data_IF_081358095290
#
_entry.id   IF_081358095290
#
_cell.length_a   1.000
_cell.length_b   1.000
_cell.length_c   1.000
_cell.angle_alpha   90.00
_cell.angle_beta   90.00
_cell.angle_gamma   90.00
#
_symmetry.space_group_name_H-M   'P 1'
#
loop_
_entity.id
_entity.type
_entity.pdbx_description
1 polymer ?
#
# COMPACT_ATOMS: atom_id res chain seq x y z
N UNK A 1 -0.38 16.24 -14.24
CA UNK A 1 -0.83 14.70 -14.22
C UNK A 1 -0.45 14.00 -12.63
N UNK A 2 0.20 14.57 -11.83
CA UNK A 2 0.77 13.61 -10.75
C UNK A 2 0.64 14.22 -9.64
N UNK A 3 -0.24 15.69 -9.36
CA UNK A 3 -0.48 16.10 -8.45
C UNK A 3 -2.67 16.03 -8.33
N UNK A 4 -2.72 14.90 -8.58
CA UNK A 4 -4.63 14.51 -9.05
C UNK A 4 -4.93 14.10 -7.16
N UNK A 5 -5.62 14.60 -6.63
CA UNK A 5 -5.83 14.45 -5.20
C UNK A 5 -6.85 13.47 -4.93
N UNK A 6 -7.04 12.50 -5.76
CA UNK A 6 -7.70 11.47 -5.80
C UNK A 6 -6.42 10.16 -5.93
N UNK A 7 -5.25 10.30 -5.98
CA UNK A 7 -4.15 9.40 -6.11
C UNK A 7 -3.49 9.29 -4.28
N UNK A 8 -3.79 10.46 -3.97
CA UNK A 8 -3.09 10.51 -2.87
C UNK A 8 -3.09 9.55 -2.11
N UNK A 9 -4.23 8.68 -1.59
CA UNK A 9 -4.13 7.66 -0.66
C UNK A 9 -3.63 6.09 -1.12
N UNK A 10 -3.61 6.23 -2.51
CA UNK A 10 -2.70 4.95 -3.01
C UNK A 10 -1.05 5.20 -2.94
N UNK A 11 -1.26 6.36 -3.04
CA UNK A 11 0.51 6.86 -3.20
C UNK A 11 0.84 6.36 -1.00
N UNK A 12 0.29 6.70 -0.09
CA UNK A 12 0.11 7.00 0.96
C UNK A 12 0.14 5.22 1.30
N UNK A 13 -0.81 4.24 1.00
CA UNK A 13 -0.66 2.79 0.68
C UNK A 13 1.15 2.30 0.25
N UNK A 14 1.27 2.98 -0.57
CA UNK A 14 2.69 2.74 -1.22
C UNK A 14 3.71 2.48 -0.45
N UNK A 15 3.85 4.05 0.00
CA UNK A 15 4.69 4.26 1.27
C UNK A 15 4.46 3.44 2.16
N UNK A 16 3.21 3.59 2.92
CA UNK A 16 3.18 2.16 3.93
C UNK A 16 3.88 1.26 3.79
N UNK A 17 3.75 0.55 2.96
CA UNK A 17 4.20 -1.27 2.41
C UNK A 17 5.49 -1.20 2.42
N UNK A 18 6.16 0.18 1.78
CA UNK A 18 7.74 0.36 0.97
C UNK A 18 7.92 0.41 2.98
N UNK A 19 7.83 1.58 3.84
CA UNK A 19 7.92 0.97 5.34
C UNK A 19 8.03 0.05 5.70
N UNK A 20 6.80 -0.64 6.16
CA UNK A 20 6.42 -2.21 6.21
C UNK A 20 7.61 -2.95 5.90
N UNK A 21 8.12 -3.08 4.87
CA UNK A 21 8.97 -3.73 4.28
C UNK A 21 10.51 -3.68 4.37
N UNK A 22 10.84 -2.38 4.78
CA UNK A 22 11.71 -2.26 5.87
C UNK A 22 11.91 -2.84 7.17
N UNK A 23 11.19 -2.46 7.81
CA UNK A 23 10.58 -2.97 9.63
C UNK A 23 10.20 -4.65 8.87
N UNK A 24 9.93 -4.98 8.45
CA UNK A 24 9.86 -6.77 8.50
C UNK A 24 11.25 -7.21 7.91
N UNK A 25 12.09 -6.27 7.05
CA UNK A 25 13.80 -6.68 6.72
C UNK A 25 14.13 -6.64 7.91
N UNK A 26 14.20 -5.64 8.95
CA UNK A 26 14.57 -5.65 10.48
C UNK A 26 14.50 -6.61 11.18
N UNK A 27 13.35 -7.21 11.07
CA UNK A 27 12.80 -8.30 12.14
C UNK A 27 13.09 -9.68 11.74
N UNK A 28 13.29 -9.90 10.22
CA UNK A 28 13.89 -11.21 9.23
C UNK A 28 15.37 -10.87 10.00
N UNK A 29 16.55 -9.78 9.94
CA UNK A 29 17.88 -9.83 10.28
C UNK A 29 17.75 -9.84 11.62
N UNK A 30 17.13 -10.31 12.54
CA UNK A 30 17.40 -9.95 13.65
C UNK A 30 17.32 -8.51 14.77
N UNK A 31 17.22 -7.56 13.62
CA UNK A 31 16.82 -6.25 14.39
C UNK A 31 15.80 -6.08 14.76
N UNK A 32 15.72 -4.86 16.04
CA UNK A 32 14.30 -4.04 16.09
C UNK A 32 13.99 -2.84 15.40
N UNK A 33 12.87 -2.57 15.71
CA UNK A 33 11.66 -2.09 14.49
C UNK A 33 11.46 -1.19 15.81
N UNK A 34 11.84 0.37 16.02
CA UNK A 34 11.47 1.46 17.47
C UNK A 34 10.29 1.63 16.96
N UNK A 35 10.03 2.37 15.53
CA UNK A 35 9.12 3.02 15.42
C UNK A 35 9.04 3.20 13.74
N UNK A 36 7.57 3.38 13.22
CA UNK A 36 6.99 3.83 11.89
C UNK A 36 6.23 4.71 11.42
N UNK A 37 6.64 5.63 10.53
CA UNK A 37 5.96 6.93 11.03
C UNK A 37 5.63 7.48 9.01
N UNK A 38 5.07 7.52 8.61
CA UNK A 38 4.40 7.59 7.67
C UNK A 38 4.00 8.94 7.17
N UNK A 39 4.53 10.01 6.32
CA UNK A 39 4.30 11.42 6.13
C UNK A 39 2.82 11.36 5.06
N UNK A 40 1.87 12.27 5.04
CA UNK A 40 0.80 12.76 4.38
C UNK A 40 1.48 13.40 3.04
N UNK A 41 3.11 13.51 2.87
CA UNK A 41 3.88 14.49 2.11
C UNK A 41 4.64 13.12 1.39
N UNK A 42 3.60 11.81 1.15
CA UNK A 42 4.56 10.63 0.33
C UNK A 42 6.29 9.95 1.12
N UNK A 43 6.14 11.03 1.92
CA UNK A 43 7.29 10.38 2.46
C UNK A 43 7.21 9.09 3.89
N UNK A 44 8.04 8.31 4.40
CA UNK A 44 7.81 7.76 5.30
C UNK A 44 9.27 7.38 5.66
N UNK A 45 9.49 6.85 7.28
CA UNK A 45 10.53 6.55 8.44
C UNK A 45 10.38 5.85 8.73
N UNK A 46 11.08 4.95 8.67
CA UNK A 46 11.20 3.58 9.95
C UNK A 46 12.66 3.76 10.54
N UNK A 47 12.31 3.64 11.83
CA UNK A 47 13.04 3.62 13.08
C UNK A 47 13.73 2.58 13.23
N UNK A 48 14.78 1.51 12.88
CA UNK A 48 14.95 0.26 13.00
C UNK A 48 16.33 0.38 13.60
N UNK A 49 16.12 -0.69 14.88
CA UNK A 49 17.50 -0.74 15.43
C UNK A 49 18.14 -1.78 15.63
N UNK A 50 19.55 -1.66 15.05
CA UNK A 50 20.26 -3.29 14.82
C UNK A 50 19.64 -4.27 13.45
N UNK A 51 20.25 -5.02 13.09
CA UNK A 51 19.82 -5.74 11.72
C UNK A 51 21.11 -5.61 10.47
N UNK A 52 20.96 -6.30 9.85
CA UNK A 52 21.76 -6.04 8.38
C UNK A 52 21.05 -5.28 7.28
N UNK A 53 21.30 -3.86 7.60
CA UNK A 53 21.56 -2.89 6.97
C UNK A 53 21.42 -2.79 5.02
N UNK A 54 22.60 -3.95 5.04
CA UNK A 54 22.65 -4.27 3.65
C UNK A 54 21.19 -4.81 2.44
N UNK A 55 20.09 -5.58 3.85
CA UNK A 55 18.99 -6.29 3.56
C UNK A 55 17.98 -5.13 3.72
N UNK A 56 18.07 -4.61 4.83
CA UNK A 56 17.10 -3.70 5.11
C UNK A 56 16.90 -2.60 4.13
N UNK A 57 17.81 -1.92 3.49
CA UNK A 57 17.80 -0.74 2.62
C UNK A 57 17.28 -1.35 1.34
N UNK A 58 17.29 -2.14 0.63
CA UNK A 58 16.99 -2.52 -0.43
C UNK A 58 15.18 -2.92 -0.40
N UNK A 59 15.03 -3.92 0.85
CA UNK A 59 13.90 -4.13 1.07
C UNK A 59 12.55 -3.15 1.05
N UNK A 60 12.36 -2.19 1.34
CA UNK A 60 11.32 -1.00 1.01
C UNK A 60 11.23 -0.85 -0.23
N UNK A 61 11.98 -0.76 -1.40
CA UNK A 61 12.07 -0.75 -2.83
C UNK A 61 11.44 -1.79 -3.65
N UNK A 62 11.82 -2.96 -2.92
CA UNK A 62 11.56 -4.38 -3.82
C UNK A 62 10.19 -4.98 -2.72
N UNK A 63 9.62 -4.31 -1.42
CA UNK A 63 8.96 -4.63 -1.07
C UNK A 63 7.37 -4.26 -1.40
N UNK A 64 7.48 -2.87 -1.93
CA UNK A 64 6.67 -2.14 -2.37
C UNK A 64 6.20 -2.44 -3.92
N UNK A 65 7.12 -2.85 -5.22
CA UNK A 65 6.57 -3.51 -5.95
C UNK A 65 6.19 -5.14 -5.58
N UNK A 66 7.09 -5.79 -4.88
CA UNK A 66 6.03 -7.62 -4.24
C UNK A 66 4.97 -7.40 -4.12
N UNK A 67 4.30 -6.24 -2.97
CA UNK A 67 2.92 -6.30 -2.60
C UNK A 67 2.06 -5.65 -3.58
N UNK A 68 2.45 -4.88 -4.60
CA UNK A 68 1.89 -4.73 -5.68
C UNK A 68 1.28 -5.87 -6.86
N UNK A 69 2.36 -6.63 -6.71
CA UNK A 69 2.58 -8.30 -7.37
C UNK A 69 1.77 -9.26 -6.98
N UNK A 70 1.62 -8.79 -5.38
CA UNK A 70 0.53 -10.23 -4.60
C UNK A 70 -0.60 -9.70 -5.04
N UNK A 71 -0.77 -8.25 -5.15
CA UNK A 71 -2.58 -7.97 -5.08
C UNK A 71 -2.88 -7.81 -6.86
N UNK A 72 -2.32 -8.05 -7.64
CA UNK A 72 -2.47 -8.42 -9.17
C UNK A 72 -2.41 -9.85 -8.94
N UNK A 73 -1.62 -10.71 -8.60
CA UNK A 73 -1.62 -12.16 -8.43
C UNK A 73 -3.12 -12.78 -8.22
N UNK A 74 -3.46 -12.09 -6.66
CA UNK A 74 -4.52 -12.34 -6.09
C UNK A 74 -5.73 -12.12 -6.51
N UNK A 75 -5.91 -11.24 -7.00
CA UNK A 75 -7.46 -10.63 -8.53
C UNK A 75 -7.69 -12.08 -9.73
N UNK A 76 -6.43 -13.05 -9.60
CA UNK A 76 -6.70 -14.15 -10.64
C UNK A 76 -8.53 -14.81 -10.07
N UNK A 77 -8.36 -15.05 -8.48
CA UNK A 77 -9.34 -15.75 -8.13
C UNK A 77 -10.72 -14.99 -7.35
N UNK A 78 -11.89 -15.39 -7.93
CA UNK A 78 -12.87 -15.12 -6.87
C UNK A 78 -12.54 -14.75 -5.18
N UNK A 79 -12.09 -15.92 -4.69
CA UNK A 79 -11.74 -16.04 -3.57
C UNK A 79 -10.52 -14.81 -3.12
N UNK A 80 -9.64 -15.30 -3.41
CA UNK A 80 -8.51 -14.71 -3.29
C UNK A 80 -8.83 -13.12 -3.19
N UNK A 81 -9.53 -12.67 -4.45
CA UNK A 81 -9.80 -11.47 -5.00
C UNK A 81 -10.38 -11.02 -3.61
N UNK A 82 -11.56 -11.67 -2.71
CA UNK A 82 -11.91 -10.99 -1.46
C UNK A 82 -11.36 -10.89 -0.53
N UNK A 83 -10.33 -11.66 -0.50
CA UNK A 83 -9.56 -11.77 1.23
C UNK A 83 -8.62 -10.55 0.93
N UNK A 84 -8.18 -10.19 -0.48
CA UNK A 84 -7.19 -9.29 -0.85
C UNK A 84 -7.94 -7.92 -0.64
N UNK A 85 -9.25 -8.01 -1.08
CA UNK A 85 -10.10 -6.58 -1.02
C UNK A 85 -10.01 -6.10 0.35
N UNK A 86 -10.37 -7.28 1.69
CA UNK A 86 -10.37 -6.95 2.76
C UNK A 86 -9.12 -6.31 3.48
N UNK A 87 -7.74 -7.17 3.25
CA UNK A 87 -6.62 -6.52 3.19
C UNK A 87 -6.27 -5.06 2.99
N UNK A 88 -6.90 -4.88 2.26
CA UNK A 88 -6.63 -3.41 1.61
C UNK A 88 -7.01 -2.31 1.63
N UNK A 89 -8.60 -2.59 2.83
CA UNK A 89 -9.41 -1.91 3.14
C UNK A 89 -8.63 -1.95 4.53
N UNK A 90 -8.30 -2.79 5.72
CA UNK A 90 -7.62 -2.83 6.85
C UNK A 90 -5.97 -2.01 6.31
N UNK A 91 -5.54 -2.00 5.55
CA UNK A 91 -4.15 -0.91 5.15
C UNK A 91 -5.40 0.27 4.86
N UNK A 92 -5.79 0.39 4.51
CA UNK A 92 -6.45 2.27 4.30
C UNK A 92 -7.09 2.83 5.31
N UNK A 93 -7.44 1.16 6.56
CA UNK A 93 -8.01 2.17 7.45
C UNK A 93 -6.60 2.73 8.94
N UNK A 94 -5.28 1.45 8.47
CA UNK A 94 -4.14 2.08 9.14
C UNK A 94 -3.71 2.99 8.83
N UNK A 95 -3.75 3.42 7.45
CA UNK A 95 -3.23 4.80 6.76
C UNK A 95 -4.34 5.80 7.47
N UNK A 96 -5.50 5.81 7.72
CA UNK A 96 -6.58 6.72 7.92
C UNK A 96 -6.04 6.99 9.49
N UNK A 97 -5.72 6.40 10.44
CA UNK A 97 -5.37 6.51 11.58
C UNK A 97 -3.81 7.40 11.94
N UNK A 98 -3.20 7.17 10.73
CA UNK A 98 -1.42 7.61 10.57
C UNK A 98 -1.62 9.06 10.23
N UNK A 99 -2.62 9.47 9.19
CA UNK A 99 -2.74 11.06 7.98
C UNK A 99 -3.13 11.55 9.49
N UNK A 100 -2.04 12.65 9.43
CA UNK A 100 -2.80 13.77 10.64
C UNK A 100 -3.52 14.69 9.83
N UNK A 101 -3.76 14.33 8.66
CA UNK A 101 -4.51 15.37 8.02
C UNK A 101 -5.90 15.51 7.50
N UNK A 102 -6.75 16.14 7.97
CA UNK A 102 -8.04 16.33 8.02
C UNK A 102 -8.75 15.44 6.40
N UNK A 103 -8.20 16.37 5.54
CA UNK A 103 -8.82 16.38 4.00
C UNK A 103 -7.91 14.76 3.18
N UNK A 104 -7.22 14.20 3.63
CA UNK A 104 -6.59 12.73 3.44
C UNK A 104 -7.71 12.01 4.49
N UNK A 105 -7.97 12.22 5.52
CA UNK A 105 -8.79 11.20 6.69
C UNK A 105 -10.54 11.50 5.42
N UNK A 106 -11.05 12.53 4.98
CA UNK A 106 -12.10 12.28 4.19
C UNK A 106 -11.99 11.44 2.99
N UNK A 107 -10.44 11.53 2.17
CA UNK A 107 -10.64 10.78 1.13
C UNK A 107 -10.64 9.38 1.23
N UNK A 108 -9.54 8.86 2.01
CA UNK A 108 -9.64 7.43 2.44
C UNK A 108 -10.72 6.85 3.00
N UNK A 109 -11.61 7.59 3.88
CA UNK A 109 -13.30 7.32 3.62
C UNK A 109 -13.91 7.11 2.65
N UNK A 110 -13.53 7.69 1.76
CA UNK A 110 -14.56 8.02 0.46
C UNK A 110 -13.79 6.54 -0.54
N UNK A 111 -12.89 6.54 -0.32
CA UNK A 111 -12.16 4.85 -0.83
C UNK A 111 -12.54 4.34 -0.42
N UNK A 112 -12.71 3.95 0.99
CA UNK A 112 -12.90 2.73 1.77
C UNK A 112 -14.77 2.39 1.42
N UNK A 113 -15.40 3.41 1.98
CA UNK A 113 -16.87 3.37 1.69
C UNK A 113 -16.93 3.27 -0.15
N UNK A 114 -16.10 3.21 -1.36
CA UNK A 114 -16.40 3.07 -2.30
C UNK A 114 -16.16 1.23 -2.20
N UNK A 115 -14.99 0.97 -1.63
CA UNK A 115 -14.71 -0.49 -1.89
C UNK A 115 -15.53 -1.60 -0.89
N UNK A 116 -16.12 -0.75 0.17
CA UNK A 116 -17.27 -1.68 1.09
C UNK A 116 -18.62 -1.91 0.56
N UNK A 117 -18.94 -0.61 -0.19
CA UNK A 117 -20.25 -0.72 -1.14
C UNK A 117 -20.76 -2.03 -2.55
N UNK A 118 -18.88 -1.89 -3.59
CA UNK A 118 -18.17 -2.78 -3.87
C UNK A 118 -18.62 -4.08 -3.46
N UNK A 119 -17.97 -4.45 -2.37
CA UNK A 119 -18.42 -5.85 -1.61
C UNK A 119 -19.59 -6.35 -1.17
N UNK A 120 -20.34 -5.27 -1.20
CA UNK A 120 -21.80 -5.91 -0.74
C UNK A 120 -22.25 -5.48 -2.21
N UNK A 121 -21.68 -5.25 -3.38
CA UNK A 121 -22.91 -5.27 -4.91
C UNK A 121 -21.90 -6.19 -5.31
N UNK A 122 -21.41 -7.63 -4.76
CA UNK A 122 -20.34 -8.02 -5.47
C UNK A 122 -21.07 -9.18 -6.19
N UNK A 123 -22.10 -10.09 -5.51
CA UNK A 123 -23.25 -11.18 -6.33
C UNK A 123 -23.65 -10.60 -7.33
N UNK A 124 -23.63 -9.13 -7.65
CA UNK A 124 -24.43 -8.60 -8.96
C UNK A 124 -23.61 -8.66 -10.55
N UNK A 125 -22.47 -8.89 -10.35
CA UNK A 125 -21.72 -8.76 -11.37
C UNK A 125 -20.11 -8.92 -10.82
N UNK A 126 -19.47 -10.77 -10.92
CA UNK A 126 -18.07 -10.57 -10.70
C UNK A 126 -16.98 -10.53 -11.32
N UNK A 127 -17.47 -9.84 -12.56
CA UNK A 127 -16.42 -9.84 -13.46
C UNK A 127 -16.42 -8.25 -13.57
N UNK A 128 -16.96 -7.26 -13.54
CA UNK A 128 -16.63 -5.63 -13.02
C UNK A 128 -15.70 -5.51 -12.12
N UNK A 129 -16.02 -6.48 -11.13
CA UNK A 129 -15.25 -6.69 -9.74
C UNK A 129 -13.74 -6.79 -9.77
N UNK A 130 -13.30 -8.06 -10.19
CA UNK A 130 -12.00 -8.46 -10.68
C UNK A 130 -11.52 -7.44 -11.98
N UNK A 131 -12.09 -6.75 -12.41
CA UNK A 131 -11.17 -5.80 -13.53
C UNK A 131 -11.26 -4.16 -12.47
N UNK A 132 -12.06 -4.03 -11.68
CA UNK A 132 -11.51 -2.59 -10.71
C UNK A 132 -10.83 -3.15 -9.65
N UNK A 133 -11.00 -4.29 -9.31
CA UNK A 133 -10.02 -4.64 -8.14
C UNK A 133 -8.14 -4.75 -8.58
N UNK A 134 -8.33 -5.21 -9.78
CA UNK A 134 -7.01 -5.49 -10.40
C UNK A 134 -6.25 -4.17 -10.94
N UNK A 135 -7.34 -2.83 -11.53
CA UNK A 135 -6.72 -1.11 -12.08
C UNK A 135 -6.56 -0.88 -10.30
N UNK A 136 -7.38 -1.00 -9.37
CA UNK A 136 -6.34 -0.55 -8.21
C UNK A 136 -5.02 -0.77 -7.77
N UNK A 137 -4.82 -2.47 -7.76
CA UNK A 137 -3.48 -3.29 -7.78
C UNK A 137 -2.31 -2.58 -8.89
N UNK A 138 -2.94 -2.69 -10.10
CA UNK A 138 -2.33 -1.54 -11.05
C UNK A 138 -1.70 -0.81 -10.17
N UNK A 139 -2.63 0.24 -10.22
CA UNK A 139 -2.30 1.63 -9.60
C UNK A 139 -0.96 1.59 -8.52
N UNK A 140 -1.03 0.56 -7.13
CA UNK A 140 -0.34 0.48 -6.31
C UNK A 140 0.66 -0.19 -7.03
N UNK A 141 1.29 -1.15 -8.08
CA UNK A 141 2.45 -1.23 -8.86
C UNK A 141 2.97 -0.26 -9.24
N UNK A 142 2.32 0.52 -10.07
CA UNK A 142 2.61 1.54 -10.94
C UNK A 142 3.60 2.65 -9.88
N UNK A 143 2.80 3.02 -8.75
CA UNK A 143 3.60 3.93 -7.85
C UNK A 143 4.63 3.61 -7.12
N UNK A 144 4.68 2.49 -6.80
CA UNK A 144 6.12 1.68 -6.31
C UNK A 144 6.73 1.50 -7.37
N UNK A 145 6.62 1.22 -8.33
CA UNK A 145 7.94 1.23 -9.26
C UNK A 145 8.57 2.67 -9.66
N UNK A 146 7.07 3.59 -9.69
CA UNK A 146 7.88 4.91 -9.80
C UNK A 146 8.99 5.38 -8.83
N UNK A 147 7.88 5.15 -7.41
CA UNK A 147 8.99 5.53 -6.25
C UNK A 147 10.60 4.97 -6.73
N UNK A 148 10.48 3.63 -6.59
CA UNK A 148 11.66 3.15 -7.18
C UNK A 148 12.81 3.89 -8.01
N UNK A 149 12.02 4.51 -9.20
CA UNK A 149 12.56 5.23 -10.12
C UNK A 149 13.31 6.63 -9.76
N UNK A 150 12.45 7.65 -9.00
CA UNK A 150 12.71 8.60 -8.43
C UNK A 150 13.53 8.69 -7.26
N UNK A 151 13.91 7.41 -6.27
CA UNK A 151 15.01 7.44 -5.14
C UNK A 151 16.63 6.55 -6.04
N UNK A 152 16.38 5.91 -7.17
CA UNK A 152 17.88 5.25 -7.91
C UNK A 152 17.95 6.53 -8.19
N UNK A 153 17.70 7.84 -8.97
CA UNK A 153 18.13 8.99 -9.62
C UNK A 153 18.62 9.85 -8.61
N UNK A 154 19.03 9.41 -7.03
CA UNK A 154 20.47 9.83 -5.90
C UNK A 154 21.56 8.75 -5.62
#
# INVERSE_FOLDING_TARGET
>A
LWRTFLLTPFKLITVFLHETSHALACKLTCGDVEGMQVHANEGGVTQTRGGIYWIILPAGYLGSSFWGMVFILSSTHLLATRIAAGCFILALVIVLFVAKNWFLRWLCIGMHKYDSIFIYNFPLQPAIYNITFQVSSYSLLLFGLYKNLQLSMF
#
